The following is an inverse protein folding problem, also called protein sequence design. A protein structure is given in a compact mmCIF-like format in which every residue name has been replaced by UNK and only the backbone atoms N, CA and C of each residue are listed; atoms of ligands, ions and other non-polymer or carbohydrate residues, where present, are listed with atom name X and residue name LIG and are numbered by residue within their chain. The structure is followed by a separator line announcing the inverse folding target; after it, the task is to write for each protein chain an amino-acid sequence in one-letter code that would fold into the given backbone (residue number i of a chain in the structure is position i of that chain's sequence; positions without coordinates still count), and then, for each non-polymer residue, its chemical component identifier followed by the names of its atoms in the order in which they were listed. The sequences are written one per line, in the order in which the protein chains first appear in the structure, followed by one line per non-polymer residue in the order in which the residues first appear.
data_IF_590506381200
#
_entry.id   IF_590506381200
#
_cell.length_a   1.000
_cell.length_b   1.000
_cell.length_c   1.000
_cell.angle_alpha   90.00
_cell.angle_beta   90.00
_cell.angle_gamma   90.00
#
_symmetry.space_group_name_H-M   'P 1'
#
loop_
_entity.id
_entity.type
_entity.pdbx_description
1 polymer ?
#
# COMPACT_ATOMS: atom_id res chain seq x y z
N UNK A 1 -14.37 -21.98 18.85
CA UNK A 1 -14.29 -23.64 17.75
C UNK A 1 -13.96 -23.64 16.03
N UNK A 2 -12.99 -24.38 15.70
CA UNK A 2 -13.18 -24.01 14.38
C UNK A 2 -14.79 -24.17 13.65
N UNK A 3 -15.70 -25.07 14.36
CA UNK A 3 -16.67 -25.11 14.31
C UNK A 3 -17.71 -23.86 13.54
N UNK A 4 -17.46 -22.77 13.49
CA UNK A 4 -17.62 -21.29 13.54
C UNK A 4 -18.24 -21.21 12.01
N UNK A 5 -17.06 -21.49 11.45
CA UNK A 5 -16.68 -21.49 9.77
C UNK A 5 -17.29 -23.06 8.47
N UNK A 6 -18.00 -23.87 9.42
CA UNK A 6 -18.65 -24.45 8.90
C UNK A 6 -20.26 -24.62 8.16
N UNK A 7 -20.11 -23.39 7.50
CA UNK A 7 -21.32 -23.10 6.78
C UNK A 7 -21.67 -24.09 5.95
N UNK A 8 -22.41 -25.26 6.23
CA UNK A 8 -22.77 -26.24 5.13
C UNK A 8 -22.21 -27.06 3.91
N UNK A 9 -20.68 -26.92 3.68
CA UNK A 9 -20.02 -27.44 2.34
C UNK A 9 -18.92 -27.57 3.16
N UNK A 10 -19.06 -29.45 3.30
CA UNK A 10 -17.90 -29.92 3.76
C UNK A 10 -16.78 -30.43 2.34
N UNK A 11 -16.38 -29.01 1.73
CA UNK A 11 -15.29 -28.71 0.69
C UNK A 11 -14.79 -27.49 1.11
N UNK A 12 -15.07 -26.27 1.91
CA UNK A 12 -14.17 -25.08 2.42
C UNK A 12 -12.54 -25.24 3.04
N UNK A 13 -11.76 -25.14 2.25
CA UNK A 13 -10.20 -25.14 2.47
C UNK A 13 -10.27 -24.79 3.82
N UNK A 14 -9.57 -25.38 4.42
CA UNK A 14 -8.98 -24.53 5.75
C UNK A 14 -8.42 -23.29 6.06
N UNK A 15 -8.33 -22.34 6.73
CA UNK A 15 -7.66 -21.38 7.01
C UNK A 15 -6.47 -21.77 7.14
N UNK A 16 -5.63 -20.79 6.69
CA UNK A 16 -3.81 -20.54 6.55
C UNK A 16 -3.90 -19.41 7.72
N UNK A 17 -2.64 -19.21 7.80
CA UNK A 17 -2.28 -18.52 9.41
C UNK A 17 -0.99 -18.06 9.01
N UNK A 18 -0.99 -16.55 9.73
CA UNK A 18 0.42 -15.33 9.57
C UNK A 18 0.37 -14.82 10.91
N UNK A 19 1.57 -15.67 11.77
CA UNK A 19 1.95 -15.13 13.36
C UNK A 19 2.94 -14.12 13.33
N UNK A 20 2.82 -13.79 14.37
CA UNK A 20 3.90 -12.63 14.57
C UNK A 20 3.36 -10.99 14.53
N UNK A 21 3.99 -10.14 14.36
CA UNK A 21 3.43 -8.38 14.86
C UNK A 21 4.48 -7.43 14.24
N UNK A 22 4.56 -6.39 13.16
CA UNK A 22 5.63 -5.59 13.14
C UNK A 22 5.58 -4.64 14.08
N UNK A 23 6.44 -3.68 14.77
CA UNK A 23 6.57 -2.69 15.65
C UNK A 23 7.46 -1.91 15.32
N UNK A 24 6.66 -0.38 14.71
CA UNK A 24 5.23 0.04 14.71
C UNK A 24 4.01 -0.55 13.82
N UNK A 25 2.85 -0.34 13.77
CA UNK A 25 1.76 -0.72 13.59
C UNK A 25 2.02 -0.19 12.14
N UNK A 26 1.51 -0.81 10.88
CA UNK A 26 1.23 -0.53 9.54
C UNK A 26 1.01 0.47 8.89
N UNK A 27 1.58 1.48 7.99
CA UNK A 27 0.58 2.56 7.48
C UNK A 27 2.06 3.73 7.36
N UNK A 28 2.98 3.36 7.81
CA UNK A 28 4.11 4.55 7.65
C UNK A 28 4.32 5.01 8.99
N UNK A 29 5.80 5.43 9.63
CA UNK A 29 5.98 5.64 11.12
C UNK A 29 6.66 7.01 11.06
N UNK A 30 5.92 7.47 12.37
CA UNK A 30 6.43 9.22 12.72
C UNK A 30 8.63 8.96 13.11
N UNK A 31 8.23 7.47 13.41
CA UNK A 31 9.97 7.02 14.04
C UNK A 31 11.09 7.21 12.62
N UNK A 32 10.48 7.29 11.55
CA UNK A 32 11.39 7.36 9.90
C UNK A 32 12.04 8.54 9.89
N UNK A 33 11.47 9.56 10.07
CA UNK A 33 11.70 10.68 10.50
C UNK A 33 12.72 11.31 11.39
N UNK A 34 12.49 10.85 12.52
CA UNK A 34 12.87 11.05 14.11
C UNK A 34 14.49 10.55 13.93
N UNK A 35 14.47 9.58 13.15
CA UNK A 35 15.67 7.99 13.18
C UNK A 35 16.51 8.15 12.41
N UNK A 36 15.87 8.26 11.15
CA UNK A 36 16.48 8.30 9.87
C UNK A 36 16.60 6.65 9.30
N UNK A 37 16.28 5.68 10.09
CA UNK A 37 16.23 4.29 10.48
C UNK A 37 15.21 3.67 11.09
N UNK A 38 14.47 2.54 10.90
CA UNK A 38 14.08 0.98 11.67
C UNK A 38 15.00 -0.13 11.75
N UNK A 39 14.31 -0.18 13.01
CA UNK A 39 15.53 -1.76 13.86
C UNK A 39 14.95 -2.87 13.12
N UNK A 40 15.63 -3.43 12.41
CA UNK A 40 15.38 -4.97 11.76
C UNK A 40 15.28 -5.83 12.92
N UNK A 41 14.39 -6.98 12.51
CA UNK A 41 13.64 -7.85 13.82
C UNK A 41 15.11 -8.78 13.61
N UNK A 42 15.26 -9.29 14.99
CA UNK A 42 16.63 -10.01 15.45
C UNK A 42 16.29 -11.33 14.94
N UNK A 43 17.24 -12.37 14.70
CA UNK A 43 16.30 -13.70 14.37
C UNK A 43 16.48 -15.19 16.01
N UNK A 44 16.52 -13.87 16.58
CA UNK A 44 16.52 -14.32 18.63
C UNK A 44 15.09 -13.96 18.80
N UNK A 45 14.62 -12.89 18.21
CA UNK A 45 12.87 -12.56 18.81
C UNK A 45 12.14 -13.14 17.94
N UNK A 46 12.44 -13.28 16.44
CA UNK A 46 11.67 -14.11 15.50
C UNK A 46 11.61 -15.63 16.16
N UNK A 47 12.77 -16.42 16.13
CA UNK A 47 12.85 -17.59 16.24
C UNK A 47 11.89 -17.62 18.05
N UNK A 48 12.02 -17.13 19.04
CA UNK A 48 11.22 -16.61 20.37
C UNK A 48 9.64 -16.61 19.29
N UNK A 49 9.31 -15.60 18.88
CA UNK A 49 7.72 -15.65 18.34
C UNK A 49 7.46 -17.29 18.28
N UNK A 50 8.29 -17.66 17.27
CA UNK A 50 7.91 -18.53 16.51
C UNK A 50 7.79 -19.90 17.51
N UNK A 51 8.59 -19.95 18.58
CA UNK A 51 8.64 -20.95 19.24
C UNK A 51 7.16 -21.03 20.50
N UNK A 52 7.16 -19.75 21.29
CA UNK A 52 6.29 -19.25 21.79
C UNK A 52 4.63 -19.83 21.52
N UNK A 53 4.58 -19.20 20.24
CA UNK A 53 3.70 -19.18 19.49
C UNK A 53 3.41 -20.89 18.83
N UNK A 54 3.79 -21.63 18.52
CA UNK A 54 4.00 -22.98 18.35
C UNK A 54 3.08 -24.20 19.92
N UNK A 55 4.36 -23.43 20.94
CA UNK A 55 4.03 -24.14 22.11
C UNK A 55 2.51 -24.44 22.69
N UNK A 56 1.96 -22.71 22.02
CA UNK A 56 1.02 -22.46 22.42
C UNK A 56 -0.46 -22.62 22.01
N UNK A 57 -0.38 -22.70 20.85
CA UNK A 57 -0.77 -23.85 19.82
C UNK A 57 -0.89 -24.99 20.33
N UNK A 58 0.20 -26.09 20.49
CA UNK A 58 0.04 -26.81 21.02
C UNK A 58 -0.39 -27.28 22.21
N UNK A 59 -0.45 -26.30 23.56
CA UNK A 59 -1.02 -26.37 24.32
C UNK A 59 -2.65 -26.56 24.61
N UNK A 60 -3.27 -26.09 23.41
CA UNK A 60 -4.57 -25.75 23.46
C UNK A 60 -5.29 -27.16 22.05
N UNK A 61 -4.10 -27.73 21.71
CA UNK A 61 -4.99 -28.89 20.94
C UNK A 61 -4.80 -28.22 19.73
N UNK A 62 -4.52 -27.30 19.18
CA UNK A 62 -4.60 -26.95 17.98
C UNK A 62 -3.62 -26.98 16.81
N UNK A 63 -2.41 -28.27 16.96
CA UNK A 63 -1.17 -29.11 16.06
C UNK A 63 -1.80 -28.80 14.46
N UNK A 64 -3.19 -29.36 14.07
CA UNK A 64 -3.28 -29.21 12.67
C UNK A 64 -3.91 -27.93 11.84
N UNK A 65 -4.07 -26.56 13.39
CA UNK A 65 -4.28 -25.50 12.63
C UNK A 65 -2.59 -25.18 12.59
N UNK A 66 -1.81 -25.38 14.12
CA UNK A 66 -0.15 -24.75 13.70
C UNK A 66 0.52 -25.23 12.34
N UNK A 67 -0.05 -26.07 11.50
CA UNK A 67 0.68 -26.96 10.57
C UNK A 67 0.15 -26.31 9.39
N UNK A 68 -0.75 -25.20 9.95
CA UNK A 68 -0.84 -24.34 8.67
C UNK A 68 -0.67 -22.72 8.73
N UNK A 69 0.36 -22.70 9.68
CA UNK A 69 0.75 -21.15 9.87
C UNK A 69 1.73 -21.31 8.84
N UNK A 70 1.63 -20.81 7.89
CA UNK A 70 2.63 -20.48 6.70
C UNK A 70 3.70 -19.08 7.00
N UNK A 71 3.25 -18.53 7.35
CA UNK A 71 4.05 -17.20 7.63
C UNK A 71 4.44 -16.62 8.56
N UNK A 72 5.28 -15.84 9.21
CA UNK A 72 5.84 -14.82 10.64
C UNK A 72 5.47 -13.85 9.60
N UNK A 73 5.15 -12.38 10.13
CA UNK A 73 5.26 -10.94 10.23
C UNK A 73 6.94 -10.75 10.53
N UNK A 74 7.91 -9.85 9.95
CA UNK A 74 8.56 -9.45 10.69
C UNK A 74 9.08 -8.19 10.09
N UNK A 75 9.93 -6.73 10.46
CA UNK A 75 10.37 -5.90 10.07
C UNK A 75 11.62 -6.25 9.49
N UNK A 76 11.64 -6.19 7.78
CA UNK A 76 13.17 -6.41 7.47
C UNK A 76 13.90 -5.00 7.26
N UNK A 77 13.52 -4.10 7.40
CA UNK A 77 13.96 -2.66 7.72
C UNK A 77 13.55 -1.64 6.61
N UNK A 78 12.50 -2.04 6.22
CA UNK A 78 11.91 -1.38 5.44
C UNK A 78 10.89 -0.43 6.00
N UNK A 79 10.28 0.95 5.78
CA UNK A 79 9.20 1.53 6.02
C UNK A 79 9.27 2.95 5.49
N UNK A 80 8.24 3.84 5.77
CA UNK A 80 8.20 5.26 5.22
C UNK A 80 7.93 6.18 5.95
N UNK A 81 8.04 6.93 6.10
CA UNK A 81 7.53 8.45 6.83
C UNK A 81 6.76 9.63 6.22
N UNK A 82 6.68 10.41 6.35
CA UNK A 82 5.59 11.75 5.59
C UNK A 82 6.80 11.79 4.11
N UNK A 83 7.68 12.28 3.93
CA UNK A 83 8.48 12.77 3.28
C UNK A 83 9.44 12.08 2.53
N UNK A 84 9.79 10.61 3.33
CA UNK A 84 10.92 9.92 2.84
C UNK A 84 9.99 8.00 2.97
N UNK A 85 11.32 7.49 2.55
CA UNK A 85 11.08 5.92 2.28
C UNK A 85 12.80 5.54 2.88
N UNK A 86 12.63 4.49 3.33
CA UNK A 86 13.43 3.99 4.01
C UNK A 86 13.77 2.92 2.89
N UNK A 87 14.61 2.47 1.92
CA UNK A 87 14.71 1.24 1.14
C UNK A 87 15.30 -0.12 1.36
N UNK A 88 14.82 -1.07 1.14
CA UNK A 88 15.16 -2.19 1.67
C UNK A 88 17.00 -2.67 1.63
N UNK A 89 17.45 -2.93 2.59
CA UNK A 89 19.28 -2.91 2.69
C UNK A 89 19.41 -4.52 3.18
N UNK A 90 20.00 -5.40 2.09
CA UNK A 90 20.18 -6.35 2.18
C UNK A 90 21.23 -6.40 2.80
N UNK A 91 22.43 -5.89 3.20
CA UNK A 91 23.43 -5.73 4.30
C UNK A 91 22.79 -5.78 5.29
N UNK A 92 21.80 -5.09 6.05
CA UNK A 92 21.25 -4.80 7.19
C UNK A 92 20.42 -6.00 7.62
N UNK A 93 19.94 -6.54 6.40
CA UNK A 93 18.87 -7.33 6.82
C UNK A 93 19.45 -8.97 6.61
N UNK A 94 20.81 -8.94 6.50
CA UNK A 94 21.44 -10.45 6.10
C UNK A 94 21.20 -11.17 7.62
N UNK A 95 21.19 -11.17 8.30
CA UNK A 95 21.10 -12.32 9.84
C UNK A 95 19.78 -12.68 9.86
N UNK A 96 18.75 -11.94 9.52
CA UNK A 96 17.22 -12.31 9.50
C UNK A 96 16.77 -13.02 8.46
N UNK A 97 17.57 -12.16 6.92
CA UNK A 97 17.07 -13.25 5.92
C UNK A 97 17.67 -14.58 5.64
N UNK A 98 18.90 -14.59 6.28
CA UNK A 98 19.43 -16.15 6.54
C UNK A 98 18.73 -16.71 7.59
N UNK A 99 18.16 -16.56 8.51
CA UNK A 99 17.21 -17.01 9.12
C UNK A 99 16.28 -17.56 8.94
N UNK A 100 15.49 -16.67 8.53
CA UNK A 100 14.09 -17.36 6.93
C UNK A 100 13.97 -17.96 6.37
N UNK A 101 14.97 -17.89 5.77
CA UNK A 101 15.75 -18.91 4.42
C UNK A 101 15.87 -20.46 5.14
N UNK A 102 16.36 -20.35 6.42
CA UNK A 102 16.45 -21.96 6.79
C UNK A 102 15.23 -22.50 7.91
N UNK A 103 14.13 -21.51 7.88
CA UNK A 103 12.84 -22.04 7.93
C UNK A 103 12.51 -23.04 6.95
N UNK A 104 11.71 -24.39 7.59
CA UNK A 104 11.09 -25.45 6.93
C UNK A 104 9.92 -24.98 6.10
N UNK A 105 8.53 -24.78 6.67
CA UNK A 105 7.49 -24.25 6.52
C UNK A 105 6.94 -22.47 6.51
N UNK A 106 7.38 -22.49 7.28
CA UNK A 106 7.66 -20.54 6.80
C UNK A 106 8.48 -19.94 6.25
N UNK A 107 7.76 -18.57 5.91
CA UNK A 107 8.38 -17.60 5.31
C UNK A 107 8.12 -16.33 5.71
N UNK A 108 8.80 -15.12 5.57
CA UNK A 108 8.31 -14.07 6.03
C UNK A 108 7.75 -13.44 5.55
N UNK A 109 6.78 -12.51 6.35
CA UNK A 109 5.68 -11.01 5.53
C UNK A 109 6.08 -10.17 5.95
N UNK A 110 6.10 -9.19 5.29
CA UNK A 110 6.72 -7.96 5.23
C UNK A 110 5.47 -6.63 5.09
N UNK A 111 5.34 -6.26 6.43
CA UNK A 111 4.77 -5.18 6.17
C UNK A 111 5.31 -3.49 5.80
N UNK A 112 4.77 -2.47 5.52
CA UNK A 112 4.75 -1.18 5.03
C UNK A 112 6.10 -1.45 3.73
N UNK A 113 6.04 -2.20 2.85
CA UNK A 113 6.51 -2.77 1.68
C UNK A 113 6.28 -1.30 0.53
N UNK A 114 5.23 -0.44 0.77
CA UNK A 114 5.02 0.64 0.31
C UNK A 114 5.97 1.49 -0.35
N UNK A 115 6.19 1.93 -1.52
CA UNK A 115 7.14 2.82 -2.17
C UNK A 115 8.44 2.37 -1.92
N UNK A 116 8.95 1.29 -2.25
CA UNK A 116 9.97 0.44 -2.58
C UNK A 116 10.08 0.41 -4.11
N UNK A 117 11.21 0.23 -4.56
CA UNK A 117 11.87 0.62 -5.92
C UNK A 117 11.62 -1.09 -6.80
N UNK A 118 11.08 -1.22 -7.46
CA UNK A 118 10.98 -2.77 -7.95
C UNK A 118 11.86 -3.59 -7.70
N UNK A 119 13.34 -3.08 -7.64
CA UNK A 119 14.47 -4.08 -7.18
C UNK A 119 14.48 -4.71 -6.06
N UNK A 120 14.30 -3.82 -4.81
CA UNK A 120 14.20 -3.63 -3.95
C UNK A 120 13.26 -4.77 -3.47
N UNK A 121 12.09 -4.67 -4.22
CA UNK A 121 10.91 -5.05 -3.66
C UNK A 121 11.23 -6.95 -4.39
N UNK A 122 11.85 -6.87 -5.54
CA UNK A 122 12.29 -8.04 -5.75
C UNK A 122 13.51 -8.98 -4.40
N UNK A 123 14.28 -8.42 -3.82
CA UNK A 123 15.33 -8.44 -3.15
C UNK A 123 14.94 -8.86 -2.05
N UNK A 124 13.76 -8.23 -1.45
CA UNK A 124 12.93 -8.46 0.02
C UNK A 124 12.31 -10.42 -0.20
N UNK A 125 11.50 -10.42 -1.75
CA UNK A 125 11.14 -12.25 -2.05
C UNK A 125 12.45 -13.10 -2.11
N UNK A 126 13.85 -12.00 -3.15
CA UNK A 126 14.56 -13.46 -2.61
C UNK A 126 15.19 -14.19 -1.35
N UNK A 127 15.03 -12.80 -0.28
CA UNK A 127 15.62 -12.63 1.12
C UNK A 127 14.65 -13.73 1.82
N UNK A 128 13.29 -13.90 1.66
CA UNK A 128 12.36 -15.03 2.35
C UNK A 128 11.37 -14.12 2.09
N UNK A 129 11.07 -13.16 2.30
CA UNK A 129 10.14 -12.17 2.31
C UNK A 129 9.27 -12.00 1.49
N UNK A 130 8.50 -13.22 1.36
CA UNK A 130 7.66 -13.61 -0.13
C UNK A 130 5.97 -13.02 0.04
N UNK A 131 5.82 -12.72 1.51
CA UNK A 131 4.29 -12.03 1.55
C UNK A 131 4.91 -10.57 1.38
N UNK A 132 4.21 -9.63 0.62
CA UNK A 132 4.93 -8.52 0.61
C UNK A 132 3.58 -7.30 1.06
N UNK A 133 3.24 -6.79 2.04
CA UNK A 133 1.78 -6.13 1.74
C UNK A 133 2.11 -4.68 1.31
N UNK A 134 1.11 -4.14 0.53
CA UNK A 134 0.88 -3.19 0.37
C UNK A 134 -0.37 -2.16 0.27
N UNK A 135 -0.42 -1.08 0.60
CA UNK A 135 -1.43 -0.53 1.15
C UNK A 135 -2.19 0.92 0.72
N UNK A 136 -1.15 2.01 1.47
CA UNK A 136 -0.97 2.95 1.20
C UNK A 136 -0.52 3.99 -0.30
N UNK A 137 0.88 3.05 -0.93
CA UNK A 137 1.04 3.06 -2.33
C UNK A 137 -0.09 3.20 -3.35
N UNK A 138 -0.94 2.06 -3.16
CA UNK A 138 -1.90 2.07 -4.23
C UNK A 138 -3.07 3.46 -4.04
N UNK A 139 -3.41 3.83 -2.52
CA UNK A 139 -4.57 4.73 -3.01
C UNK A 139 -3.75 6.12 -2.97
N UNK A 140 -2.59 6.21 -3.24
CA UNK A 140 -1.85 7.59 -3.43
C UNK A 140 -1.81 7.54 -4.36
N UNK A 141 -1.59 6.41 -5.52
CA UNK A 141 -1.66 6.63 -6.81
C UNK A 141 -3.02 6.94 -7.30
N UNK A 142 -3.82 6.45 -6.70
CA UNK A 142 -4.89 6.97 -7.44
C UNK A 142 -5.36 8.34 -6.87
N UNK A 143 -5.20 8.84 -5.84
CA UNK A 143 -4.92 10.64 -5.47
C UNK A 143 -4.04 11.09 -6.49
N UNK A 144 -3.19 10.82 -6.65
CA UNK A 144 -2.04 11.43 -7.69
C UNK A 144 -3.25 11.45 -8.54
N UNK A 145 -3.85 10.54 -9.59
CA UNK A 145 -4.40 10.22 -10.95
C UNK A 145 -5.71 11.36 -10.39
N UNK A 146 -6.28 11.67 -9.79
CA UNK A 146 -7.71 12.50 -9.45
C UNK A 146 -7.16 13.47 -9.57
N UNK A 147 -5.99 13.85 -8.23
CA UNK A 147 -5.36 15.48 -8.37
C UNK A 147 -5.12 15.84 -10.00
N UNK A 148 -4.03 14.99 -10.69
CA UNK A 148 -3.59 15.29 -11.84
C UNK A 148 -5.31 15.70 -12.83
N UNK A 149 -5.98 15.04 -12.80
CA UNK A 149 -7.37 15.08 -13.71
C UNK A 149 -8.29 16.30 -12.88
N UNK A 150 -8.24 16.33 -11.77
CA UNK A 150 -8.42 17.82 -11.17
C UNK A 150 -8.04 19.11 -11.74
N UNK A 151 -6.59 18.98 -11.97
CA UNK A 151 -5.99 20.36 -12.44
C UNK A 151 -6.00 20.50 -14.25
N UNK A 152 -6.15 18.76 -14.77
CA UNK A 152 -6.93 19.27 -15.87
C UNK A 152 -8.29 19.53 -16.35
N UNK A 153 -9.05 19.33 -15.09
CA UNK A 153 -10.53 19.99 -15.03
C UNK A 153 -10.15 21.32 -15.24
N UNK A 154 -9.62 22.00 -14.43
CA UNK A 154 -9.57 23.31 -13.79
C UNK A 154 -8.70 24.26 -15.13
N UNK A 155 -8.12 23.30 -15.96
CA UNK A 155 -7.42 23.87 -17.46
C UNK A 155 -8.62 24.11 -18.57
N UNK A 156 -9.63 23.38 -18.35
CA UNK A 156 -10.84 23.36 -19.40
C UNK A 156 -11.83 23.85 -19.17
N UNK A 157 -12.34 24.14 -17.72
CA UNK A 157 -13.37 25.15 -17.68
C UNK A 157 -13.10 26.11 -17.11
N UNK A 158 -13.66 27.26 -17.85
CA UNK A 158 -13.91 28.45 -17.40
C UNK A 158 -14.68 28.96 -16.30
N UNK A 159 -15.64 28.28 -16.29
CA UNK A 159 -16.66 28.37 -15.03
C UNK A 159 -16.41 28.38 -13.87
N UNK A 160 -16.47 28.85 -12.61
CA UNK A 160 -15.68 28.00 -11.31
C UNK A 160 -16.69 26.86 -10.73
N UNK A 161 -18.26 27.30 -10.70
CA UNK A 161 -19.46 26.88 -10.86
C UNK A 161 -19.23 25.39 -11.54
N UNK A 162 -18.64 24.92 -12.31
CA UNK A 162 -19.29 24.04 -13.45
C UNK A 162 -18.03 23.00 -12.57
N UNK A 163 -16.94 23.30 -12.01
CA UNK A 163 -15.97 22.79 -11.51
C UNK A 163 -16.26 21.82 -10.26
N UNK A 164 -15.51 20.47 -10.38
CA UNK A 164 -15.90 19.74 -9.43
C UNK A 164 -15.26 20.08 -8.01
N UNK A 165 -14.08 21.00 -8.12
CA UNK A 165 -13.20 21.48 -6.88
C UNK A 165 -12.96 20.62 -5.49
N UNK A 166 -12.43 19.16 -6.42
CA UNK A 166 -12.08 18.18 -5.90
C UNK A 166 -11.17 18.22 -4.81
N UNK A 167 -10.20 18.80 -5.21
CA UNK A 167 -8.88 19.35 -4.18
C UNK A 167 -8.99 19.82 -3.16
N UNK A 168 -9.73 21.05 -3.37
CA UNK A 168 -10.15 21.95 -2.15
C UNK A 168 -11.44 21.53 -1.47
N UNK A 169 -12.35 20.70 -1.85
CA UNK A 169 -13.21 19.80 -1.20
C UNK A 169 -12.51 18.89 -0.05
N UNK A 170 -11.66 18.00 -0.60
CA UNK A 170 -10.62 17.45 0.46
C UNK A 170 -10.61 17.87 0.89
N UNK A 171 -9.55 18.84 0.56
CA UNK A 171 -8.73 19.91 1.91
C UNK A 171 -9.66 20.12 3.04
N UNK A 172 -10.88 20.86 2.51
CA UNK A 172 -11.81 21.36 3.69
C UNK A 172 -12.68 20.23 4.26
N UNK A 173 -12.94 18.94 4.32
CA UNK A 173 -13.48 17.86 4.61
C UNK A 173 -12.41 17.41 5.95
N UNK A 174 -10.47 17.63 5.32
CA UNK A 174 -9.60 16.90 5.95
C UNK A 174 -9.70 18.20 6.97
N UNK A 175 -9.55 18.88 6.85
CA UNK A 175 -9.48 20.21 7.88
C UNK A 175 -10.68 20.01 8.83
N UNK A 176 -12.08 19.99 8.19
CA UNK A 176 -13.02 19.79 9.34
C UNK A 176 -12.71 18.50 10.14
N UNK A 177 -12.66 17.74 10.05
CA UNK A 177 -12.49 16.05 10.80
C UNK A 177 -11.01 15.33 10.53
N UNK A 178 -10.17 15.73 11.38
CA UNK A 178 -8.88 15.99 11.75
C UNK A 178 -8.49 14.76 12.51
N UNK A 179 -9.30 13.56 12.46
CA UNK A 179 -9.13 12.46 13.47
C UNK A 179 -8.47 11.69 12.76
N UNK A 180 -8.29 11.34 11.59
CA UNK A 180 -7.44 10.62 10.54
C UNK A 180 -6.02 11.01 10.44
N UNK A 181 -5.48 12.14 10.29
CA UNK A 181 -4.10 12.36 10.41
C UNK A 181 -3.59 13.17 11.89
N UNK A 182 -4.12 13.98 12.18
CA UNK A 182 -3.78 15.02 13.51
C UNK A 182 -3.12 14.45 14.38
N UNK A 183 -2.65 12.79 13.97
CA UNK A 183 -1.55 11.98 15.22
C UNK A 183 -0.22 11.72 14.72
N UNK A 184 -0.42 12.07 13.26
CA UNK A 184 0.29 11.47 12.02
C UNK A 184 1.72 13.18 11.78
N UNK A 185 0.68 14.43 11.37
CA UNK A 185 0.71 15.50 11.72
C UNK A 185 0.76 16.67 12.24
N UNK A 186 1.81 16.84 12.66
CA UNK A 186 1.81 18.15 14.04
C UNK A 186 1.08 19.65 13.48
N UNK A 187 0.64 19.98 12.32
CA UNK A 187 0.24 21.29 12.04
C UNK A 187 -0.71 20.99 10.84
N UNK A 188 -1.07 20.39 10.13
CA UNK A 188 -1.80 19.60 8.97
C UNK A 188 -1.56 21.02 7.78
N UNK A 189 -0.53 20.73 7.66
CA UNK A 189 -0.36 21.70 6.30
C UNK A 189 -0.47 21.36 5.10
N UNK A 190 -0.45 22.09 3.87
CA UNK A 190 -0.95 21.65 2.98
C UNK A 190 -0.45 20.48 2.61
N UNK A 191 0.84 20.46 2.13
CA UNK A 191 1.86 19.79 2.18
C UNK A 191 1.72 18.27 2.53
N UNK A 192 1.19 18.07 3.96
CA UNK A 192 0.97 16.96 4.94
C UNK A 192 -0.48 16.67 4.49
N UNK A 193 -1.42 17.08 4.42
CA UNK A 193 -2.51 17.13 3.78
C UNK A 193 -2.79 16.52 2.32
N UNK A 194 -2.05 16.85 1.65
CA UNK A 194 -2.43 16.84 0.28
C UNK A 194 -1.35 15.43 -0.06
N UNK A 195 0.04 15.49 0.11
CA UNK A 195 0.89 14.83 -1.01
C UNK A 195 1.87 13.92 0.27
N UNK A 196 1.87 13.89 1.39
CA UNK A 196 2.13 13.10 2.19
C UNK A 196 2.49 11.13 2.24
N UNK A 197 3.52 10.11 2.39
CA UNK A 197 3.38 9.45 1.98
C UNK A 197 2.77 8.58 2.70
N UNK A 198 2.28 8.84 4.09
CA UNK A 198 1.44 8.05 5.41
C UNK A 198 -0.35 7.89 4.33
N UNK A 199 -0.37 8.97 3.30
CA UNK A 199 -1.54 8.68 2.70
C UNK A 199 -3.01 8.80 3.26
N UNK A 200 -2.64 9.69 4.55
CA UNK A 200 -3.97 9.56 5.19
C UNK A 200 -5.15 10.06 5.05
N UNK A 201 -5.24 10.86 3.94
CA UNK A 201 -6.22 11.29 2.90
C UNK A 201 -7.16 9.74 2.40
N UNK A 202 -6.69 8.58 2.52
CA UNK A 202 -7.85 7.86 2.24
C UNK A 202 -8.63 7.44 2.63
N UNK A 203 -8.80 7.61 4.02
CA UNK A 203 -10.06 7.59 4.65
C UNK A 203 -11.06 8.35 4.61
N UNK A 204 -10.85 9.61 3.69
CA UNK A 204 -11.76 10.57 3.52
C UNK A 204 -12.86 10.41 1.80
N UNK A 205 -11.94 9.86 0.69
CA UNK A 205 -13.11 9.20 -0.33
C UNK A 205 -14.42 8.59 -0.18
N UNK A 206 -14.68 8.20 0.78
CA UNK A 206 -16.05 7.96 1.32
C UNK A 206 -16.88 8.67 1.79
N UNK A 207 -16.36 10.19 1.91
CA UNK A 207 -17.13 11.18 2.68
C UNK A 207 -18.06 11.66 1.30
N UNK A 208 -19.25 12.00 1.93
CA UNK A 208 -20.21 12.04 0.72
C UNK A 208 -20.17 13.54 -0.43
N UNK A 209 -19.46 14.62 -0.10
CA UNK A 209 -18.69 15.68 -0.21
C UNK A 209 -17.74 15.38 -1.60
N UNK A 210 -16.78 14.52 -0.81
CA UNK A 210 -15.78 14.03 -1.60
C UNK A 210 -15.92 13.19 -2.74
N UNK A 211 -16.94 11.99 -2.41
CA UNK A 211 -17.67 11.37 -4.01
C UNK A 211 -18.74 12.02 -4.33
N UNK A 212 -19.23 13.05 -4.14
CA UNK A 212 -20.14 13.96 -5.45
C UNK A 212 -19.28 14.73 -6.27
N UNK A 213 -18.06 15.15 -5.64
CA UNK A 213 -16.89 15.96 -6.04
C UNK A 213 -15.67 15.33 -7.15
N UNK A 214 -15.91 14.23 -6.66
CA UNK A 214 -14.63 12.96 -7.78
C UNK A 214 -16.18 12.70 -9.19
N UNK A 215 -17.51 12.41 -8.51
CA UNK A 215 -18.40 11.96 -9.79
C UNK A 215 -18.52 13.43 -10.52
N UNK A 216 -18.65 14.63 -10.03
CA UNK A 216 -18.44 15.73 -11.17
C UNK A 216 -17.41 15.98 -12.02
N UNK A 217 -16.37 15.76 -11.33
CA UNK A 217 -15.02 15.88 -12.17
C UNK A 217 -14.97 14.90 -13.33
N UNK A 218 -15.67 13.14 -13.16
CA UNK A 218 -15.44 12.08 -13.80
C UNK A 218 -16.70 12.60 -15.36
N UNK A 219 -17.57 13.24 -15.02
CA UNK A 219 -18.83 13.72 -15.44
C UNK A 219 -18.38 14.90 -16.80
N UNK A 220 -17.28 16.00 -16.12
CA UNK A 220 -17.21 16.85 -16.90
C UNK A 220 -16.06 16.74 -17.73
N UNK A 221 -15.18 15.20 -17.39
CA UNK A 221 -13.90 15.13 -18.48
C UNK A 221 -14.54 14.00 -19.21
N UNK A 222 -15.92 13.34 -18.87
CA UNK A 222 -16.54 12.73 -20.15
C UNK A 222 -16.95 13.44 -21.39
N UNK A 223 -17.42 14.17 -21.02
CA UNK A 223 -18.12 15.45 -21.70
C UNK A 223 -17.23 15.94 -22.87
N UNK A 224 -15.92 16.40 -22.50
CA UNK A 224 -14.72 16.81 -23.24
C UNK A 224 -13.66 16.02 -24.19
N UNK A 225 -12.90 16.80 -24.71
CA UNK A 225 -12.28 16.04 -25.41
C UNK A 225 -10.70 16.59 -24.44
N UNK A 226 -9.84 15.57 -23.60
CA UNK A 226 -9.00 16.58 -22.82
C UNK A 226 -7.82 16.30 -23.90
N UNK A 227 -7.24 17.79 -24.05
CA UNK A 227 -6.09 17.75 -24.79
C UNK A 227 -4.56 16.95 -24.45
N UNK A 228 -4.08 16.28 -25.50
CA UNK A 228 -2.88 15.71 -25.22
C UNK A 228 -1.45 16.23 -24.83
N UNK A 229 -1.52 17.66 -24.69
CA UNK A 229 -0.63 18.62 -24.35
C UNK A 229 -0.89 18.16 -22.47
N UNK A 230 -2.08 18.97 -22.25
CA UNK A 230 -2.58 18.47 -21.00
C UNK A 230 -2.39 17.18 -20.21
N UNK A 231 -3.05 16.18 -20.75
CA UNK A 231 -2.00 14.62 -20.58
C UNK A 231 -0.81 14.71 -20.34
N UNK A 232 -0.11 15.23 -21.21
CA UNK A 232 2.08 15.09 -21.36
C UNK A 232 1.83 15.83 -20.05
N UNK A 233 1.31 16.85 -19.55
CA UNK A 233 1.86 17.90 -18.56
C UNK A 233 1.58 17.32 -17.21
N UNK A 234 0.58 16.46 -16.91
CA UNK A 234 -0.18 16.16 -16.16
C UNK A 234 -0.39 14.63 -15.71
N UNK A 235 -0.10 14.06 -16.59
CA UNK A 235 -0.23 12.53 -16.69
C UNK A 235 1.02 11.66 -17.48
N UNK A 236 2.28 11.96 -17.56
CA UNK A 236 3.18 12.16 -18.93
C UNK A 236 3.53 10.38 -18.69
N UNK A 237 3.43 9.58 -18.30
CA UNK A 237 3.11 8.25 -18.74
C UNK A 237 2.03 7.37 -19.16
N UNK A 238 0.98 7.95 -18.61
CA UNK A 238 -0.46 7.74 -19.45
C UNK A 238 -0.67 8.34 -20.80
N UNK A 239 0.11 9.73 -21.02
CA UNK A 239 0.04 10.25 -21.78
C UNK A 239 0.58 9.14 -23.28
N UNK A 240 2.07 8.66 -23.18
CA UNK A 240 2.50 7.52 -24.13
C UNK A 240 1.67 6.68 -24.74
N UNK A 241 1.05 5.83 -23.32
CA UNK A 241 0.37 4.93 -23.42
C UNK A 241 -1.21 5.12 -24.45
N UNK A 242 -1.75 6.55 -24.41
CA UNK A 242 -3.03 6.54 -25.28
C UNK A 242 -2.73 7.17 -26.33
N UNK A 243 -1.42 8.19 -26.67
CA UNK A 243 -0.97 8.16 -28.12
C UNK A 243 -0.48 6.75 -28.72
N UNK A 244 0.04 5.59 -28.03
CA UNK A 244 0.15 4.46 -28.39
C UNK A 244 -1.33 3.24 -28.66
N UNK A 245 -2.34 4.19 -28.54
CA UNK A 245 -3.78 3.33 -28.50
C UNK A 245 -3.86 2.16 -27.49
N UNK A 246 -3.36 1.92 -26.47
CA UNK A 246 -2.35 1.15 -25.18
C UNK A 246 -3.45 1.12 -24.36
N UNK A 247 -4.26 2.83 -24.21
CA UNK A 247 -4.84 2.99 -23.04
C UNK A 247 -6.08 4.19 -23.84
N UNK A 248 -7.68 4.15 -23.34
CA UNK A 248 -7.93 5.02 -23.63
C UNK A 248 -8.18 6.75 -22.58
N UNK A 249 -8.26 7.46 -22.83
CA UNK A 249 -8.86 8.76 -21.69
C UNK A 249 -9.47 9.14 -21.41
N UNK A 250 -10.34 7.88 -20.68
CA UNK A 250 -11.18 7.73 -19.77
C UNK A 250 -10.55 8.22 -18.45
N UNK A 251 -11.32 9.00 -17.28
CA UNK A 251 -10.83 9.27 -15.90
C UNK A 251 -10.60 8.00 -15.69
N UNK A 252 -11.73 7.01 -15.55
CA UNK A 252 -11.56 5.27 -15.13
C UNK A 252 -10.14 4.76 -15.40
N UNK A 253 -10.10 4.65 -16.55
CA UNK A 253 -9.20 4.09 -17.54
C UNK A 253 -7.66 4.35 -17.30
N UNK A 254 -7.67 5.84 -16.76
CA UNK A 254 -6.36 6.60 -16.28
C UNK A 254 -6.11 6.03 -14.71
N UNK A 255 -7.01 6.58 -13.71
CA UNK A 255 -7.05 6.06 -12.72
C UNK A 255 -6.65 4.51 -12.55
N UNK A 256 -6.97 3.96 -13.30
CA UNK A 256 -6.94 2.00 -13.51
C UNK A 256 -5.40 2.23 -13.49
N UNK A 257 -4.77 2.62 -14.42
CA UNK A 257 -3.46 2.31 -14.72
C UNK A 257 -2.53 2.88 -13.90
N UNK A 258 -2.74 4.00 -13.54
CA UNK A 258 -2.00 4.38 -12.13
C UNK A 258 -1.72 3.77 -10.77
N UNK A 259 -2.83 3.06 -10.69
CA UNK A 259 -2.80 2.12 -9.81
C UNK A 259 -2.12 0.51 -10.21
N UNK A 260 -2.43 0.38 -11.08
CA UNK A 260 -1.37 -0.64 -12.54
C UNK A 260 -0.27 -0.48 -12.31
N UNK A 261 0.63 0.70 -12.06
CA UNK A 261 2.38 0.82 -12.44
C UNK A 261 2.76 0.52 -11.03
N UNK A 262 1.94 0.47 -9.84
CA UNK A 262 2.10 -0.01 -8.50
C UNK A 262 2.39 -1.62 -8.22
N UNK A 263 1.31 -1.97 -8.78
CA UNK A 263 0.95 -3.11 -9.11
C UNK A 263 1.63 -4.28 -9.68
N UNK A 264 2.34 -3.41 -10.90
CA UNK A 264 3.49 -4.10 -11.52
C UNK A 264 4.74 -4.01 -10.90
N UNK A 265 5.16 -3.37 -9.86
CA UNK A 265 6.80 -3.42 -9.29
C UNK A 265 5.90 -5.10 -8.64
N UNK A 266 5.01 -4.84 -7.76
CA UNK A 266 5.03 -6.19 -7.21
C UNK A 266 4.73 -7.45 -7.52
N UNK A 267 3.75 -7.00 -8.68
CA UNK A 267 4.30 -8.44 -9.68
C UNK A 267 5.47 -9.06 -9.92
N UNK A 268 5.96 -7.54 -10.43
CA UNK A 268 7.68 -7.75 -11.10
C UNK A 268 8.38 -8.37 -10.18
N UNK A 269 8.21 -8.12 -9.27
CA UNK A 269 9.01 -8.88 -7.47
C UNK A 269 8.74 -10.40 -7.22
N UNK A 270 7.26 -10.54 -7.82
CA UNK A 270 6.89 -11.77 -6.78
C UNK A 270 7.17 -12.54 -8.52
N UNK A 271 7.01 -12.83 -9.25
CA UNK A 271 7.11 -13.33 -10.71
C UNK A 271 8.25 -14.42 -10.83
N UNK A 272 7.85 -15.44 -10.53
CA UNK A 272 9.34 -16.48 -11.02
C UNK A 272 10.30 -17.15 -9.73
N UNK A 273 9.93 -16.85 -9.03
CA UNK A 273 10.52 -16.58 -7.78
C UNK A 273 10.15 -18.10 -6.93
N UNK A 274 11.04 -19.14 -7.11
CA UNK A 274 10.73 -20.44 -6.59
C UNK A 274 11.23 -20.31 -4.70
N UNK A 275 10.31 -19.87 -4.19
CA UNK A 275 10.56 -19.98 -2.93
C UNK A 275 10.36 -21.53 -2.38
N UNK A 276 11.12 -22.26 -1.29
CA UNK A 276 10.70 -23.80 -1.19
C UNK A 276 9.50 -24.09 -0.12
N UNK A 277 7.80 -23.56 -0.45
CA UNK A 277 7.10 -23.92 0.39
C UNK A 277 5.98 -25.14 -0.44
#
# INVERSE_FOLDING_TARGET
SENALIGNNNSAEKPLYVIGTDVPAPGGSSEVERKGKIEVTSPGDLKNTIETTKNSFLKYGLEDAWNRVIAVVCQPGVEFGEMQVLDYDRNRARELAFYIKGLDHLIGEAHSTDYQTAKHLRELVEDGFSILKVGPELTYALREALFSLSFIEDELIENEDEKSALVSVLEDVMIENPGWWETHYSKGSKVSLKYSLFDRIRYYWNDKRVNDAVQKLFKNLRSRIIPLSLLSQFLPVQYWKIREGKLKSDPLDIILDKIDEVIKKYYFATKGVKNNV
#
